data_IF_515808134200
#
_entry.id   IF_515808134200
#
_cell.length_a   1.000
_cell.length_b   1.000
_cell.length_c   1.000
_cell.angle_alpha   90.00
_cell.angle_beta   90.00
_cell.angle_gamma   90.00
#
_symmetry.space_group_name_H-M   'P 1'
#
loop_
_entity.id
_entity.type
_entity.pdbx_description
1 polymer ?
#
# COMPACT_ATOMS: atom_id res chain seq x y z
N UNK A 1 0.00 7.84 2.22
CA UNK A 1 -0.38 8.95 1.33
C UNK A 1 -2.50 8.54 0.65
N UNK A 2 -3.12 7.85 1.27
CA UNK A 2 -4.10 7.45 1.01
C UNK A 2 -4.96 7.33 -0.44
N UNK A 3 -4.01 7.04 -1.73
CA UNK A 3 -4.10 6.54 -2.60
C UNK A 3 -4.81 5.12 -2.32
N UNK A 4 -5.51 4.89 -2.76
CA UNK A 4 -5.92 3.30 -3.00
C UNK A 4 -5.41 2.94 -3.73
N UNK A 5 -5.39 1.05 -2.96
CA UNK A 5 -4.73 0.13 -4.12
C UNK A 5 -5.85 -1.24 -4.28
N UNK A 6 -5.52 -1.21 -5.91
CA UNK A 6 -6.47 -2.19 -6.29
C UNK A 6 -5.96 -3.25 -6.83
N UNK A 7 -6.11 -5.16 -7.14
CA UNK A 7 -5.73 -5.56 -7.45
C UNK A 7 -5.12 -5.53 -9.05
N UNK A 8 -5.03 -6.51 -9.69
CA UNK A 8 -4.41 -6.35 -10.67
C UNK A 8 -4.64 -5.91 -11.90
N UNK A 9 -6.04 -6.00 -12.24
CA UNK A 9 -6.71 -5.34 -13.17
C UNK A 9 -7.39 -3.55 -13.04
N UNK A 10 -7.02 -2.63 -14.48
CA UNK A 10 -7.59 -1.69 -14.19
C UNK A 10 -8.47 -1.60 -15.39
N UNK A 11 -9.29 -0.60 -15.82
CA UNK A 11 -9.53 0.02 -17.35
C UNK A 11 -8.33 0.46 -18.45
N UNK A 12 -8.85 -0.41 -19.58
CA UNK A 12 -7.42 -0.39 -20.52
C UNK A 12 -7.31 0.78 -20.47
N UNK A 13 -7.59 1.86 -20.99
CA UNK A 13 -7.43 3.36 -21.05
C UNK A 13 -7.84 4.26 -20.08
N UNK A 14 -6.74 4.54 -19.19
CA UNK A 14 -6.69 5.43 -17.49
C UNK A 14 -7.86 6.33 -17.48
N UNK A 15 -8.81 6.81 -18.99
CA UNK A 15 -9.34 7.44 -18.82
C UNK A 15 -11.08 7.59 -18.82
N UNK A 16 -10.84 6.26 -19.49
CA UNK A 16 -12.23 5.60 -20.23
C UNK A 16 -12.69 4.55 -19.71
N UNK A 17 -13.75 4.37 -18.78
CA UNK A 17 -14.73 3.33 -17.90
C UNK A 17 -15.15 2.30 -18.98
N UNK A 18 -15.37 2.50 -19.64
CA UNK A 18 -15.95 1.85 -21.02
C UNK A 18 -15.10 0.79 -21.95
N UNK A 19 -13.71 1.19 -21.54
CA UNK A 19 -12.19 0.82 -22.51
C UNK A 19 -12.55 -1.04 -22.27
N UNK A 20 -13.17 -1.17 -21.28
CA UNK A 20 -12.52 -2.72 -20.34
C UNK A 20 -11.47 -2.82 -19.86
N UNK A 21 -11.42 -3.76 -19.12
CA UNK A 21 -9.88 -4.10 -18.57
C UNK A 21 -8.90 -5.12 -19.25
N UNK A 22 -7.73 -4.44 -18.69
CA UNK A 22 -6.58 -5.33 -18.57
C UNK A 22 -5.98 -5.77 -17.14
N UNK A 23 -4.83 -6.45 -17.31
CA UNK A 23 -3.97 -6.76 -16.37
C UNK A 23 -2.55 -5.77 -16.31
N UNK A 24 -2.58 -4.89 -15.01
CA UNK A 24 -1.63 -4.25 -15.67
C UNK A 24 0.32 -4.36 -14.99
N UNK A 25 0.98 -3.98 -15.68
CA UNK A 25 2.34 -4.39 -16.14
C UNK A 25 3.03 -3.33 -15.27
N UNK A 26 4.49 -3.75 -14.71
CA UNK A 26 4.86 -2.91 -13.79
C UNK A 26 5.96 -2.60 -15.24
N UNK A 27 6.37 -0.99 -14.64
CA UNK A 27 7.62 -0.43 -15.53
C UNK A 27 8.75 -0.42 -15.12
N UNK A 28 9.42 -1.77 -14.24
CA UNK A 28 10.31 -1.73 -13.81
C UNK A 28 10.81 -3.48 -13.96
N UNK A 29 12.27 -3.14 -14.70
CA UNK A 29 12.69 -4.25 -15.32
C UNK A 29 13.92 -4.81 -14.61
N UNK A 30 14.31 -6.26 -14.77
CA UNK A 30 15.26 -7.06 -13.71
C UNK A 30 16.56 -6.03 -15.43
N UNK A 31 17.25 -5.87 -14.24
CA UNK A 31 18.92 -5.55 -14.53
C UNK A 31 19.74 -6.91 -14.90
N UNK A 32 20.73 -6.60 -15.83
CA UNK A 32 21.80 -7.47 -16.08
C UNK A 32 22.40 -7.86 -14.58
N UNK A 33 23.26 -9.37 -14.43
CA UNK A 33 23.04 -9.67 -12.88
C UNK A 33 24.66 -8.63 -12.50
N UNK A 34 25.23 -8.10 -13.57
CA UNK A 34 26.61 -7.14 -13.29
C UNK A 34 26.38 -5.97 -12.74
N UNK A 35 25.57 -5.54 -11.71
CA UNK A 35 24.95 -4.32 -11.67
C UNK A 35 26.24 -3.50 -10.31
N UNK A 36 26.72 -2.52 -10.75
CA UNK A 36 27.78 -2.34 -9.76
C UNK A 36 26.62 -1.42 -8.79
N UNK A 37 27.32 -1.91 -7.33
CA UNK A 37 26.70 -1.22 -6.14
C UNK A 37 25.69 -2.61 -5.56
N UNK A 38 25.50 -4.00 -6.09
CA UNK A 38 24.79 -5.28 -5.77
C UNK A 38 25.39 -5.35 -4.56
N UNK A 39 25.18 -5.76 -3.25
CA UNK A 39 25.71 -6.51 -2.06
C UNK A 39 26.09 -7.80 -2.53
N UNK A 40 27.81 -7.72 -2.92
CA UNK A 40 28.80 -8.69 -2.64
C UNK A 40 28.62 -9.69 -0.97
N UNK A 41 28.28 -10.90 -1.30
CA UNK A 41 28.02 -12.04 -0.05
C UNK A 41 29.24 -12.80 0.08
N UNK A 42 29.84 -12.45 -0.55
CA UNK A 42 31.81 -13.44 -0.44
C UNK A 42 31.76 -14.32 -1.14
N UNK A 43 30.28 -15.11 -1.61
CA UNK A 43 30.41 -16.70 -2.16
C UNK A 43 29.69 -16.67 -3.22
N UNK A 44 29.47 -17.23 -4.68
CA UNK A 44 28.49 -17.50 -5.21
C UNK A 44 28.30 -18.62 -4.66
N UNK A 45 27.84 -19.02 -3.51
CA UNK A 45 26.59 -20.28 -3.27
C UNK A 45 25.42 -19.49 -2.28
N UNK A 46 26.35 -18.22 -2.04
CA UNK A 46 25.66 -17.49 -1.10
C UNK A 46 24.69 -16.23 -1.71
N UNK A 47 25.42 -15.73 -2.86
CA UNK A 47 24.96 -14.46 -3.35
C UNK A 47 23.32 -14.68 -3.67
N UNK A 48 22.46 -13.97 -3.10
CA UNK A 48 21.00 -14.11 -4.00
C UNK A 48 21.10 -14.31 -5.36
N UNK A 49 20.16 -14.86 -5.96
CA UNK A 49 19.78 -14.91 -7.59
C UNK A 49 19.33 -13.81 -8.04
N UNK A 50 19.45 -13.52 -9.99
CA UNK A 50 19.15 -12.22 -9.93
C UNK A 50 17.73 -11.93 -9.85
N UNK A 51 17.26 -10.81 -9.46
CA UNK A 51 15.23 -10.59 -8.97
C UNK A 51 15.34 -10.60 -7.75
N UNK A 52 16.75 -11.00 -6.86
CA UNK A 52 15.93 -11.32 -5.28
C UNK A 52 15.98 -9.78 -4.48
N UNK A 53 17.16 -9.21 -5.02
CA UNK A 53 17.22 -7.89 -4.72
C UNK A 53 16.78 -6.77 -5.38
N UNK A 54 16.44 -5.54 -4.35
CA UNK A 54 15.67 -4.45 -4.74
C UNK A 54 16.76 -3.35 -5.52
N UNK A 55 18.23 -3.80 -5.78
CA UNK A 55 19.17 -3.31 -6.37
C UNK A 55 18.96 -3.79 -7.77
N UNK A 56 18.46 -5.37 -7.86
CA UNK A 56 18.42 -5.95 -9.08
C UNK A 56 17.51 -5.56 -10.33
N UNK A 57 16.73 -4.49 -9.85
CA UNK A 57 15.51 -3.75 -10.39
C UNK A 57 15.63 -2.77 -10.75
N UNK A 58 15.19 -1.89 -12.09
CA UNK A 58 15.15 -0.51 -12.62
C UNK A 58 14.21 -0.31 -13.16
N UNK A 59 13.43 0.73 -13.00
CA UNK A 59 12.25 1.49 -13.39
C UNK A 59 12.53 2.43 -14.83
N UNK A 60 12.14 1.37 -15.81
CA UNK A 60 11.82 2.16 -17.16
C UNK A 60 10.79 2.31 -18.04
N UNK A 61 10.72 3.96 -17.58
CA UNK A 61 9.34 4.96 -18.12
C UNK A 61 9.20 4.16 -19.41
N UNK A 62 7.70 4.23 -19.42
CA UNK A 62 6.75 3.40 -20.53
C UNK A 62 6.70 2.19 -20.96
N UNK A 63 7.36 1.57 -20.16
CA UNK A 63 7.49 -0.18 -20.73
C UNK A 63 6.66 -0.87 -20.26
N UNK A 64 5.96 -0.45 -18.41
CA UNK A 64 4.61 -1.01 -18.48
C UNK A 64 3.52 0.19 -18.33
N UNK A 65 2.73 -0.33 -17.45
CA UNK A 65 0.88 0.24 -17.57
C UNK A 65 0.95 1.37 -16.18
N UNK A 66 2.10 0.96 -15.29
CA UNK A 66 2.39 2.04 -14.24
C UNK A 66 3.77 2.58 -14.05
N UNK A 67 3.35 3.98 -13.44
CA UNK A 67 4.82 4.68 -13.10
C UNK A 67 5.71 4.23 -11.84
N UNK A 68 6.76 4.84 -11.70
CA UNK A 68 7.72 5.09 -10.46
C UNK A 68 7.22 4.46 -9.25
N UNK A 69 6.12 4.84 -8.88
CA UNK A 69 5.36 4.06 -7.97
C UNK A 69 4.22 3.18 -7.49
N UNK A 70 4.55 2.27 -8.37
CA UNK A 70 3.60 1.38 -9.32
C UNK A 70 1.82 1.38 -9.05
N UNK A 71 1.83 2.79 -9.48
CA UNK A 71 0.29 3.15 -9.47
C UNK A 71 0.06 4.31 -11.32
N UNK A 72 -0.84 4.71 -11.38
CA UNK A 72 -1.09 5.45 -12.34
C UNK A 72 -2.35 6.82 -11.53
N UNK A 73 -2.80 7.62 -12.54
CA UNK A 73 -3.58 8.60 -12.71
C UNK A 73 -5.14 8.14 -13.62
N UNK A 74 -5.71 7.46 -12.78
CA UNK A 74 -7.16 6.83 -14.02
C UNK A 74 -8.36 6.79 -12.87
N UNK A 75 -9.72 6.65 -13.91
CA UNK A 75 -10.70 6.51 -13.30
C UNK A 75 -11.24 4.99 -12.95
N UNK A 76 -11.88 4.62 -11.68
CA UNK A 76 -12.38 3.45 -11.20
C UNK A 76 -13.84 3.75 -10.86
N UNK A 77 -14.18 2.98 -10.19
CA UNK A 77 -15.71 2.42 -10.10
C UNK A 77 -16.00 3.86 -8.98
N UNK A 78 -15.23 3.17 -8.17
CA UNK A 78 -15.15 4.09 -6.79
C UNK A 78 -15.03 5.81 -6.66
N UNK A 79 -14.14 5.92 -8.05
CA UNK A 79 -13.34 7.80 -8.09
C UNK A 79 -14.03 7.72 -9.78
N UNK A 80 -15.17 7.47 -10.09
CA UNK A 80 -15.57 8.34 -11.24
C UNK A 80 -14.73 9.16 -11.93
N UNK A 81 -14.19 10.55 -11.21
CA UNK A 81 -13.48 11.12 -11.90
C UNK A 81 -12.12 11.62 -11.90
N UNK A 82 -11.77 10.22 -11.79
CA UNK A 82 -10.77 10.15 -11.37
C UNK A 82 -9.64 10.38 -10.19
N UNK A 83 -8.80 9.59 -10.11
CA UNK A 83 -7.80 9.72 -8.56
C UNK A 83 -6.57 8.79 -9.10
N UNK A 84 -5.28 9.40 -7.75
CA UNK A 84 -4.28 8.30 -8.56
C UNK A 84 -4.99 6.79 -7.77
N UNK A 85 -4.55 5.84 -8.35
CA UNK A 85 -4.33 4.65 -7.78
C UNK A 85 -3.05 3.75 -8.33
N UNK A 86 -2.54 2.66 -6.67
CA UNK A 86 -1.87 1.75 -7.27
C UNK A 86 -2.36 0.67 -7.16
N UNK A 87 -1.71 -0.36 -8.03
CA UNK A 87 -1.91 -1.67 -8.51
C UNK A 87 -1.14 -2.70 -8.46
N UNK A 88 -1.55 -4.15 -8.03
CA UNK A 88 -1.20 -5.41 -8.20
C UNK A 88 -0.38 -5.25 -9.10
N UNK A 89 0.94 -5.31 -9.77
CA UNK A 89 1.35 -5.62 -10.89
C UNK A 89 1.46 -7.31 -10.85
N UNK A 90 1.62 -7.65 -11.78
CA UNK A 90 1.50 -9.58 -12.67
C UNK A 90 1.97 -9.10 -13.71
N UNK A 91 2.83 -10.52 -13.98
CA UNK A 91 3.49 -10.70 -15.30
C UNK A 91 2.96 -11.42 -16.21
N UNK A 92 3.13 -11.66 -17.26
CA UNK A 92 1.99 -12.15 -18.36
C UNK A 92 1.58 -13.31 -18.32
N UNK A 93 1.61 -14.08 -17.02
CA UNK A 93 1.51 -15.62 -16.27
C UNK A 93 0.64 -15.43 -15.26
N UNK A 94 0.47 -14.40 -15.04
CA UNK A 94 -0.49 -13.91 -13.93
C UNK A 94 0.71 -14.11 -12.70
N UNK A 95 1.59 -14.16 -12.47
CA UNK A 95 2.35 -14.37 -11.55
C UNK A 95 2.63 -13.01 -10.81
N UNK A 96 3.02 -12.77 -9.65
CA UNK A 96 3.24 -11.35 -9.12
C UNK A 96 4.76 -10.80 -9.70
N UNK A 97 4.36 -9.92 -10.16
CA UNK A 97 5.49 -9.22 -10.81
C UNK A 97 6.41 -8.09 -9.80
N UNK A 98 7.92 -7.70 -9.51
CA UNK A 98 7.69 -6.52 -8.88
C UNK A 98 7.41 -5.49 -9.35
N UNK A 99 7.70 -4.40 -9.07
CA UNK A 99 7.60 -4.11 -7.52
C UNK A 99 6.42 -5.07 -5.88
N UNK A 100 5.16 -5.51 -6.68
CA UNK A 100 4.51 -6.34 -6.51
C UNK A 100 2.79 -5.43 -5.97
N UNK A 101 3.15 -4.37 -5.20
CA UNK A 101 2.09 -3.67 -4.80
C UNK A 101 2.39 -1.85 -4.99
N UNK A 102 3.44 -1.61 -4.05
CA UNK A 102 3.77 -0.25 -4.15
C UNK A 102 5.24 0.05 -4.58
N UNK A 103 5.34 0.82 -5.64
CA UNK A 103 7.07 1.13 -5.78
C UNK A 103 7.78 1.52 -4.79
N UNK A 104 8.96 1.87 -4.76
CA UNK A 104 9.93 1.61 -4.00
C UNK A 104 10.07 2.72 -2.91
N UNK A 105 9.02 4.26 -3.70
CA UNK A 105 8.51 4.78 -2.70
C UNK A 105 7.36 5.55 -2.96
N UNK A 106 6.22 5.62 -1.80
CA UNK A 106 4.81 6.22 -2.10
C UNK A 106 4.59 7.47 -2.82
N UNK A 107 3.50 7.58 -3.82
CA UNK A 107 3.52 8.99 -4.26
C UNK A 107 3.21 10.47 -3.57
N UNK A 108 2.80 10.23 -2.94
CA UNK A 108 2.86 11.45 -1.57
C UNK A 108 3.61 10.73 -0.43
N UNK A 109 3.82 12.51 0.11
CA UNK A 109 4.06 12.01 1.58
C UNK A 109 3.50 11.11 2.47
N UNK A 110 3.74 10.09 3.32
CA UNK A 110 2.81 9.62 4.10
C UNK A 110 2.38 10.69 5.45
N UNK A 111 1.23 11.04 5.09
CA UNK A 111 1.12 11.79 6.41
C UNK A 111 0.74 10.89 8.01
N UNK A 112 1.41 11.19 8.59
CA UNK A 112 1.14 10.84 9.89
C UNK A 112 0.59 11.54 10.95
N UNK A 113 -0.44 12.43 10.27
CA UNK A 113 -1.86 12.42 11.46
C UNK A 113 -2.75 12.20 10.89
N UNK A 114 -2.96 11.07 9.29
CA UNK A 114 -4.15 10.30 9.07
C UNK A 114 -4.91 9.90 10.15
N UNK A 115 -6.43 10.76 9.93
CA UNK A 115 -7.76 10.52 10.59
C UNK A 115 -8.30 9.71 9.53
N UNK A 116 -8.43 8.31 9.92
CA UNK A 116 -9.27 7.46 8.58
C UNK A 116 -10.78 8.24 8.41
N UNK A 117 -10.84 8.66 7.67
CA UNK A 117 -12.46 9.08 7.59
C UNK A 117 -13.33 7.78 6.74
N UNK A 118 -13.86 7.46 7.46
CA UNK A 118 -14.93 6.33 7.05
C UNK A 118 -15.18 6.33 5.10
N UNK A 119 -14.91 5.64 4.20
CA UNK A 119 -15.48 5.68 2.81
C UNK A 119 -16.86 5.85 3.00
N UNK A 120 -17.37 6.62 3.10
CA UNK A 120 -19.08 6.84 2.57
C UNK A 120 -18.87 6.05 1.29
N UNK A 121 -19.62 4.86 1.93
CA UNK A 121 -20.23 3.65 1.00
C UNK A 121 -21.19 4.61 -0.05
N UNK A 122 -20.54 5.26 -1.32
CA UNK A 122 -21.83 5.53 -2.35
C UNK A 122 -23.16 4.52 -2.16
N UNK A 123 -24.22 5.16 -1.71
CA UNK A 123 -25.51 4.32 -2.09
C UNK A 123 -25.87 4.16 -3.11
N UNK A 124 -25.48 3.23 -3.89
CA UNK A 124 -26.03 3.32 -5.28
C UNK A 124 -27.73 2.76 -4.98
N UNK A 125 -28.42 3.22 -5.54
CA UNK A 125 -29.75 3.16 -5.20
C UNK A 125 -30.53 1.95 -5.82
N UNK A 126 -31.24 0.57 -4.76
CA UNK A 126 -31.65 -0.19 -5.31
C UNK A 126 -32.29 -0.45 -3.70
N UNK A 127 -33.37 -0.16 -4.28
CA UNK A 127 -35.20 -0.58 -2.84
C UNK A 127 -34.90 -1.97 -2.71
N UNK A 128 -34.73 -2.74 -1.79
CA UNK A 128 -34.92 -4.02 -1.26
C UNK A 128 -34.57 -3.47 0.41
N UNK A 129 -36.04 -3.87 1.27
CA UNK A 129 -35.73 -3.69 2.39
C UNK A 129 -35.35 -4.23 3.30
N UNK A 130 -34.20 -4.25 3.93
CA UNK A 130 -33.40 -5.09 5.25
C UNK A 130 -32.38 -4.54 4.99
N UNK A 131 -32.20 -3.28 6.31
CA UNK A 131 -31.20 -2.83 7.60
C UNK A 131 -29.47 -3.86 7.19
N UNK A 132 -28.80 -4.17 6.38
CA UNK A 132 -27.81 -4.69 6.18
C UNK A 132 -26.78 -3.98 7.14
N UNK A 133 -26.43 -4.92 8.42
CA UNK A 133 -25.70 -4.38 9.64
C UNK A 133 -24.47 -3.67 9.04
N UNK A 134 -24.29 -2.54 9.26
CA UNK A 134 -22.95 -1.20 9.24
C UNK A 134 -21.66 -1.83 9.84
N UNK A 135 -20.98 -2.52 8.50
CA UNK A 135 -19.71 -2.81 9.38
C UNK A 135 -19.10 -2.55 10.37
N UNK A 136 -18.81 -2.29 11.33
CA UNK A 136 -18.19 -2.07 12.18
C UNK A 136 -16.80 -1.32 12.22
N UNK A 137 -16.62 0.13 12.22
CA UNK A 137 -15.15 0.93 12.37
C UNK A 137 -14.37 1.18 13.43
N UNK A 138 -13.50 0.97 13.41
CA UNK A 138 -12.43 1.19 14.49
C UNK A 138 -12.15 2.43 14.34
N UNK A 139 -12.17 3.61 14.98
CA UNK A 139 -12.07 4.89 15.52
C UNK A 139 -10.61 4.96 16.34
N UNK A 140 -9.79 5.69 16.48
CA UNK A 140 -8.44 5.55 17.37
C UNK A 140 -9.05 7.33 17.46
N UNK A 141 -9.60 7.81 18.62
CA UNK A 141 -10.01 9.10 19.42
C UNK A 141 -8.51 9.54 20.27
N UNK A 142 -7.33 9.05 20.53
CA UNK A 142 -6.25 9.13 21.03
C UNK A 142 -5.37 8.50 20.58
N UNK A 143 -3.92 9.15 19.98
CA UNK A 143 -2.56 8.66 19.44
C UNK A 143 -1.84 8.63 19.84
N UNK A 144 -1.11 7.68 20.51
CA UNK A 144 0.29 7.62 21.19
C UNK A 144 1.40 8.69 20.64
N UNK A 145 1.61 9.50 21.57
CA UNK A 145 2.72 10.61 21.31
C UNK A 145 3.91 10.39 21.54
N UNK A 146 4.82 11.01 20.54
CA UNK A 146 6.39 10.05 20.70
C UNK A 146 6.75 11.19 22.42
N UNK A 147 7.73 9.80 22.63
CA UNK A 147 8.24 10.79 24.20
C UNK A 147 9.53 10.38 24.50
N UNK A 148 10.35 11.40 24.87
CA UNK A 148 12.08 11.28 24.92
C UNK A 148 12.24 11.50 26.54
N UNK A 149 12.96 10.27 26.62
CA UNK A 149 13.40 10.10 28.29
C UNK A 149 14.53 9.80 28.72
N UNK A 150 15.32 10.03 29.47
CA UNK A 150 16.72 9.83 29.93
C UNK A 150 16.43 8.51 30.32
N UNK A 151 17.91 7.42 30.45
CA UNK A 151 18.37 6.62 30.56
C UNK A 151 17.74 6.33 32.03
N UNK A 152 16.72 5.21 32.37
CA UNK A 152 16.23 5.00 33.80
C UNK A 152 14.95 5.72 34.27
N UNK A 153 14.52 6.35 33.15
CA UNK A 153 12.93 7.60 33.22
C UNK A 153 11.94 6.26 32.48
N UNK A 154 10.72 6.48 32.90
CA UNK A 154 9.41 5.88 32.35
C UNK A 154 9.04 6.96 31.80
N UNK A 155 8.68 6.09 30.28
CA UNK A 155 7.53 6.97 29.19
C UNK A 155 6.43 6.07 29.33
N UNK A 156 5.54 7.18 29.14
CA UNK A 156 3.85 6.69 29.09
C UNK A 156 3.90 6.78 27.69
N UNK A 157 2.87 6.04 27.17
CA UNK A 157 1.96 5.84 25.75
C UNK A 157 0.59 5.70 26.19
N UNK A 158 0.06 6.71 25.86
CA UNK A 158 -1.48 6.13 25.65
C UNK A 158 -2.45 6.49 24.19
N UNK A 159 -3.15 5.27 24.37
CA UNK A 159 -3.95 5.43 22.87
C UNK A 159 -5.62 5.04 22.92
N UNK A 160 -6.27 5.68 22.35
CA UNK A 160 -7.79 5.57 22.94
C UNK A 160 -8.25 4.78 21.46
N UNK A 161 -9.06 4.06 21.70
CA UNK A 161 -10.37 3.55 20.27
C UNK A 161 -11.96 3.71 20.59
N UNK A 162 -12.46 3.67 19.49
CA UNK A 162 -14.03 3.04 19.71
C UNK A 162 -14.25 2.62 18.60
N UNK A 163 -15.12 0.99 18.66
CA UNK A 163 -15.45 0.89 17.34
C UNK A 163 -17.14 1.16 17.11
N UNK A 164 -17.39 1.77 16.13
CA UNK A 164 -18.69 2.39 15.86
C UNK A 164 -19.36 2.04 14.57
N UNK A 165 -20.62 1.16 14.92
CA UNK A 165 -21.35 1.38 16.24
C UNK A 165 -20.64 0.19 17.50
N UNK A 166 -21.09 0.71 18.85
CA UNK A 166 -20.42 -0.26 19.84
C UNK A 166 -20.82 -1.61 19.79
N UNK A 167 -19.80 -2.18 19.32
CA UNK A 167 -19.85 -3.91 19.40
C UNK A 167 -18.96 -4.52 19.96
N UNK A 168 -18.75 -4.84 21.03
CA UNK A 168 -17.71 -5.68 21.93
C UNK A 168 -16.57 -5.01 21.89
N UNK A 169 -15.82 -5.33 23.28
CA UNK A 169 -13.96 -5.12 23.51
C UNK A 169 -13.53 -5.22 22.95
N UNK A 170 -12.44 -3.62 22.75
CA UNK A 170 -11.56 -3.31 22.36
C UNK A 170 -10.34 -4.14 22.78
N UNK A 171 -9.39 -4.91 22.43
CA UNK A 171 -8.26 -5.49 23.06
C UNK A 171 -6.99 -4.32 22.13
N UNK A 172 -5.83 -3.90 23.35
CA UNK A 172 -4.59 -3.56 23.00
C UNK A 172 -3.42 -4.36 22.85
N UNK A 173 -2.27 -4.09 22.01
CA UNK A 173 -1.22 -4.97 22.01
C UNK A 173 -0.03 -4.51 21.70
N UNK A 174 1.29 -3.82 22.56
CA UNK A 174 2.29 -2.94 22.11
C UNK A 174 3.95 -3.94 22.03
N UNK A 175 3.97 -3.65 20.67
CA UNK A 175 5.19 -4.24 20.32
C UNK A 175 6.15 -3.37 20.93
N UNK A 176 7.50 -3.47 20.70
CA UNK A 176 8.50 -2.89 21.40
C UNK A 176 9.33 -3.32 19.86
N UNK A 177 10.21 -2.57 19.24
CA UNK A 177 11.20 -2.90 18.67
C UNK A 177 12.81 -2.62 19.25
N UNK A 178 13.64 -3.85 18.53
CA UNK A 178 14.62 -3.98 18.98
C UNK A 178 15.74 -3.19 18.21
N UNK A 179 15.54 -3.05 16.79
CA UNK A 179 16.27 -3.10 15.46
C UNK A 179 16.24 -1.53 15.23
N UNK A 180 16.13 -0.40 16.18
CA UNK A 180 16.24 1.16 15.65
C UNK A 180 15.02 2.02 15.08
N UNK A 181 13.84 1.15 14.98
CA UNK A 181 12.25 1.64 14.97
C UNK A 181 11.68 1.85 13.94
N UNK A 182 12.45 0.84 13.02
CA UNK A 182 11.00 0.55 11.52
C UNK A 182 9.74 0.33 12.01
N UNK A 183 8.78 0.89 11.99
CA UNK A 183 7.52 0.59 12.44
C UNK A 183 7.17 -0.06 11.20
N UNK A 184 6.22 -1.49 11.16
CA UNK A 184 5.79 -2.23 10.27
C UNK A 184 4.46 -1.44 10.14
#
# INVERSE_FOLDING_TARGET
DGFPVYGPFAYTQPWDSLSGTSTMSSSYSARDTEVAGRPDYGSTSENPPAGALVEDWEYVEGTGDLDYHNGRFCVTPEYPNGTYAYFLSVDDQSAPDFPYMIGLTTRETIDTTYTVSPVQQDQGGGDDGGDAPTPPTLQFTLQPQSATVNAGETATFTVNALIIPENGPISYQWYRSTDGGFAF
#
